data_IF_696478647394
#
_entry.id   IF_696478647394
#
_cell.length_a   1.000
_cell.length_b   1.000
_cell.length_c   1.000
_cell.angle_alpha   90.00
_cell.angle_beta   90.00
_cell.angle_gamma   90.00
#
_symmetry.space_group_name_H-M   'P 1'
#
loop_
_entity.id
_entity.type
_entity.pdbx_description
1 polymer ?
#
# COMPACT_ATOMS: atom_id res chain seq x y z
N UNK A 1 7.63 18.48 2.74
CA UNK A 1 8.61 17.20 2.99
C UNK A 1 9.04 16.40 2.64
N UNK A 2 10.67 15.81 1.97
CA UNK A 2 11.21 14.54 1.46
C UNK A 2 10.80 13.49 2.63
N UNK A 3 10.81 12.32 2.31
CA UNK A 3 10.50 11.26 3.38
C UNK A 3 11.02 10.21 2.73
N UNK A 4 11.81 9.09 3.24
CA UNK A 4 13.03 8.37 2.50
C UNK A 4 13.02 7.26 3.57
N UNK A 5 12.68 5.97 2.47
CA UNK A 5 12.80 5.07 3.76
C UNK A 5 14.31 4.39 4.01
N UNK A 6 14.44 3.88 5.10
CA UNK A 6 15.74 2.78 5.01
C UNK A 6 15.44 2.07 5.50
N UNK A 7 16.63 1.45 5.66
CA UNK A 7 16.77 -0.30 5.93
C UNK A 7 16.27 0.02 7.42
N UNK A 8 16.38 0.79 8.00
CA UNK A 8 16.02 0.64 10.18
C UNK A 8 14.70 1.46 9.78
N UNK A 9 14.14 2.29 9.19
CA UNK A 9 13.41 3.44 9.83
C UNK A 9 13.06 4.08 8.27
N UNK A 10 12.89 5.79 8.68
CA UNK A 10 12.26 6.99 7.96
C UNK A 10 13.30 8.03 8.12
N UNK A 11 13.48 8.65 6.44
CA UNK A 11 14.31 9.99 6.93
C UNK A 11 13.59 10.92 6.25
N UNK A 12 13.29 11.50 7.33
CA UNK A 12 12.74 12.85 6.62
C UNK A 12 13.38 14.56 6.68
N UNK A 13 13.21 14.98 5.79
CA UNK A 13 13.58 16.35 5.24
C UNK A 13 13.16 17.62 5.99
N UNK A 14 13.90 18.19 6.66
CA UNK A 14 13.26 19.53 7.50
C UNK A 14 12.20 20.46 6.41
N UNK A 15 10.79 20.81 6.97
CA UNK A 15 10.55 21.68 6.23
C UNK A 15 11.07 22.83 6.13
N UNK A 16 11.81 23.64 7.28
CA UNK A 16 12.66 24.84 7.29
C UNK A 16 13.94 25.10 6.84
N UNK A 17 13.99 23.95 6.14
CA UNK A 17 15.96 24.02 5.96
C UNK A 17 16.01 22.70 5.60
N UNK A 18 15.60 22.94 3.61
CA UNK A 18 15.64 21.85 2.72
C UNK A 18 17.48 20.92 3.25
N UNK A 19 17.94 20.07 2.52
CA UNK A 19 19.19 19.33 2.90
C UNK A 19 19.40 18.59 4.39
N UNK A 20 18.14 19.05 5.26
CA UNK A 20 18.38 18.68 6.58
C UNK A 20 18.01 17.44 6.46
N UNK A 21 18.02 16.16 7.20
CA UNK A 21 17.14 14.90 7.51
C UNK A 21 17.49 14.85 8.73
N UNK A 22 16.13 13.96 8.95
CA UNK A 22 15.99 13.47 10.68
C UNK A 22 15.69 12.23 10.46
N UNK A 23 15.82 11.28 11.68
CA UNK A 23 15.67 10.03 11.29
C UNK A 23 14.26 9.66 12.60
N UNK A 24 13.54 9.43 12.40
CA UNK A 24 12.08 8.87 12.60
C UNK A 24 11.75 7.89 12.92
N UNK A 25 11.13 6.96 13.75
CA UNK A 25 10.70 6.43 14.25
C UNK A 25 9.32 6.26 14.09
N UNK A 26 8.43 5.64 13.18
CA UNK A 26 6.70 5.88 13.18
C UNK A 26 6.54 4.84 14.45
N UNK A 27 7.32 3.47 14.50
CA UNK A 27 6.52 2.75 16.14
C UNK A 27 6.98 3.23 17.11
N UNK A 28 8.25 3.56 17.28
CA UNK A 28 8.41 4.03 18.40
C UNK A 28 8.39 5.40 18.40
N UNK A 29 7.41 6.41 19.14
CA UNK A 29 7.08 7.79 18.27
C UNK A 29 8.55 8.58 18.78
N UNK A 30 10.04 8.38 18.56
CA UNK A 30 10.93 9.03 18.34
C UNK A 30 11.65 9.76 17.37
N UNK A 31 12.17 10.88 17.31
CA UNK A 31 12.46 12.16 15.95
C UNK A 31 13.91 12.65 16.55
N UNK A 32 14.87 12.21 15.69
CA UNK A 32 16.36 13.10 16.31
C UNK A 32 15.98 14.74 16.40
N UNK A 33 14.95 15.32 15.46
CA UNK A 33 15.10 16.48 15.44
C UNK A 33 15.20 17.42 16.80
N UNK A 34 15.68 18.70 16.37
CA UNK A 34 16.06 19.74 17.69
C UNK A 34 14.54 19.91 18.19
N UNK A 35 13.88 19.96 17.88
CA UNK A 35 12.13 19.89 18.25
C UNK A 35 11.77 18.55 18.65
N UNK A 36 11.92 17.85 18.87
CA UNK A 36 11.27 16.46 19.37
C UNK A 36 12.31 16.27 20.98
N UNK A 37 13.12 16.67 20.49
CA UNK A 37 14.60 16.61 22.05
C UNK A 37 13.85 18.05 22.70
N UNK A 38 13.74 19.27 21.96
CA UNK A 38 13.03 20.16 23.07
C UNK A 38 11.35 19.67 23.58
N UNK A 39 10.73 19.17 23.08
CA UNK A 39 9.33 19.03 23.60
C UNK A 39 9.27 17.38 24.64
N UNK A 40 10.14 16.80 24.56
CA UNK A 40 10.40 15.84 25.14
C UNK A 40 10.18 16.20 26.99
N UNK A 41 10.92 17.48 27.00
CA UNK A 41 11.06 18.09 28.39
C UNK A 41 9.62 19.31 28.73
N UNK A 42 8.43 19.16 27.50
CA UNK A 42 7.26 19.92 27.83
C UNK A 42 6.08 18.81 27.07
N UNK A 43 5.76 18.20 28.26
CA UNK A 43 4.13 17.58 28.14
C UNK A 43 2.86 18.31 27.08
N UNK A 44 3.26 17.26 25.97
CA UNK A 44 1.85 17.34 24.68
C UNK A 44 2.54 18.00 23.42
N UNK A 45 2.02 16.72 22.66
CA UNK A 45 2.43 16.79 21.00
C UNK A 45 3.44 15.53 20.51
N UNK A 46 2.73 14.80 20.02
CA UNK A 46 3.61 13.84 18.82
C UNK A 46 4.60 15.27 18.04
N UNK A 47 5.60 15.19 17.41
CA UNK A 47 6.78 15.49 17.01
C UNK A 47 6.07 15.66 15.07
N UNK A 48 6.26 16.67 14.77
CA UNK A 48 5.60 17.44 13.24
C UNK A 48 6.07 16.01 11.90
N UNK A 49 7.03 15.59 12.29
CA UNK A 49 7.81 14.80 11.50
C UNK A 49 7.12 13.14 11.76
N UNK A 50 7.25 12.83 12.73
CA UNK A 50 6.64 11.52 12.98
C UNK A 50 4.85 11.58 12.51
N UNK A 51 4.60 12.41 12.74
CA UNK A 51 2.78 12.64 12.41
C UNK A 51 2.98 12.88 10.53
N UNK A 52 4.07 13.59 9.61
CA UNK A 52 4.14 13.21 8.53
C UNK A 52 4.66 11.77 7.76
N UNK A 53 5.02 11.19 9.01
CA UNK A 53 5.71 9.81 8.44
C UNK A 53 5.07 9.11 8.27
N UNK A 54 3.93 8.93 9.36
CA UNK A 54 2.72 8.47 9.98
C UNK A 54 1.66 8.28 8.35
N UNK A 55 1.40 9.87 8.27
CA UNK A 55 0.68 10.11 6.88
C UNK A 55 0.92 9.92 5.84
N UNK A 56 2.43 9.35 5.60
CA UNK A 56 3.05 8.64 4.12
C UNK A 56 3.05 7.43 4.13
N UNK A 57 3.40 6.71 5.05
CA UNK A 57 2.43 5.14 5.41
C UNK A 57 1.39 4.60 5.44
N UNK A 58 0.71 5.39 5.51
CA UNK A 58 -1.23 5.40 5.09
C UNK A 58 -1.46 5.32 3.82
N UNK A 59 -0.74 6.40 3.45
CA UNK A 59 -0.53 7.14 2.12
C UNK A 59 0.33 5.70 1.04
N UNK A 60 0.85 5.33 1.35
CA UNK A 60 1.66 4.08 0.59
C UNK A 60 0.73 3.09 1.07
N UNK A 61 0.10 2.59 2.21
CA UNK A 61 -0.38 1.22 2.34
C UNK A 61 -2.04 1.77 1.49
N UNK A 62 -2.41 2.51 1.06
CA UNK A 62 -3.73 2.92 0.61
C UNK A 62 -3.70 3.02 -1.07
N UNK A 63 -2.49 3.22 -0.98
CA UNK A 63 -2.07 3.19 -3.05
C UNK A 63 -1.71 1.61 -3.47
N UNK A 64 -0.90 0.70 -2.56
CA UNK A 64 -0.81 -0.12 -2.49
C UNK A 64 -2.21 -0.88 -2.72
N UNK A 65 -3.43 -1.01 -1.96
CA UNK A 65 -4.58 -1.51 -1.87
C UNK A 65 -5.25 -0.89 -2.90
N UNK A 66 -5.60 -0.06 -3.28
CA UNK A 66 -6.35 0.50 -4.49
C UNK A 66 -5.79 0.24 -5.85
N UNK A 67 -4.31 -0.29 -5.63
CA UNK A 67 -3.19 -0.87 -7.45
C UNK A 67 -4.23 -2.05 -7.26
N UNK A 68 -4.19 -2.91 -6.16
CA UNK A 68 -4.47 -4.44 -5.70
C UNK A 68 -5.73 -4.66 -6.63
N UNK A 69 -6.42 -3.88 -5.87
CA UNK A 69 -8.08 -3.81 -6.20
C UNK A 69 -8.54 -3.47 -7.18
N UNK A 70 -7.64 -2.38 -8.39
CA UNK A 70 -7.62 -2.17 -8.98
C UNK A 70 -7.11 -3.26 -10.44
N UNK A 71 -6.10 -3.85 -10.28
CA UNK A 71 -5.97 -5.31 -10.37
C UNK A 71 -7.02 -6.27 -10.79
N UNK A 72 -7.36 -6.58 -9.30
CA UNK A 72 -8.79 -7.61 -9.37
C UNK A 72 -9.96 -7.17 -10.53
N UNK A 73 -10.57 -5.87 -10.15
CA UNK A 73 -10.96 -5.48 -10.63
C UNK A 73 -10.65 -5.56 -12.30
N UNK A 74 -9.73 -5.25 -13.11
CA UNK A 74 -9.05 -5.56 -14.84
C UNK A 74 -9.37 -7.26 -14.56
N UNK A 75 -8.98 -8.41 -13.92
CA UNK A 75 -9.58 -9.90 -14.03
C UNK A 75 -10.59 -9.53 -14.47
N UNK A 76 -11.69 -9.20 -13.51
CA UNK A 76 -13.46 -9.39 -13.36
C UNK A 76 -14.13 -8.55 -14.40
N UNK A 77 -13.57 -6.92 -15.01
CA UNK A 77 -14.32 -6.59 -16.28
C UNK A 77 -13.43 -7.49 -17.34
N UNK A 78 -12.57 -8.12 -17.79
CA UNK A 78 -12.10 -9.24 -18.64
C UNK A 78 -13.28 -10.09 -18.42
N UNK A 79 -13.43 -11.01 -17.29
CA UNK A 79 -14.51 -11.74 -17.74
C UNK A 79 -15.92 -11.51 -17.90
N UNK A 80 -16.23 -10.28 -17.73
CA UNK A 80 -17.51 -9.54 -17.92
C UNK A 80 -17.34 -9.35 -19.63
N UNK A 81 -16.37 -8.93 -19.87
CA UNK A 81 -16.01 -8.49 -21.00
C UNK A 81 -16.29 -9.43 -22.38
N UNK A 82 -16.15 -10.69 -21.96
CA UNK A 82 -16.22 -12.11 -22.73
C UNK A 82 -17.09 -12.68 -22.29
N UNK A 83 -18.48 -12.07 -22.02
CA UNK A 83 -20.07 -12.39 -21.43
C UNK A 83 -19.77 -13.25 -20.30
N UNK A 84 -19.37 -12.79 -19.57
CA UNK A 84 -19.45 -13.59 -18.12
C UNK A 84 -18.54 -14.86 -17.48
N UNK A 85 -17.70 -15.33 -19.07
CA UNK A 85 -16.82 -16.46 -18.92
C UNK A 85 -16.18 -16.51 -19.28
N UNK A 86 -14.60 -16.84 -19.17
CA UNK A 86 -13.35 -16.89 -19.61
C UNK A 86 -12.60 -17.94 -19.48
N UNK A 87 -11.81 -18.49 -20.74
CA UNK A 87 -10.85 -19.79 -20.06
C UNK A 87 -9.54 -19.62 -19.38
N UNK A 88 -9.65 -20.49 -18.29
CA UNK A 88 -8.69 -20.87 -17.05
C UNK A 88 -6.90 -20.11 -17.74
N UNK A 89 -6.69 -20.66 -18.61
CA UNK A 89 -5.29 -20.81 -19.94
C UNK A 89 -5.51 -19.26 -19.63
N UNK A 90 -6.26 -18.86 -20.53
CA UNK A 90 -5.78 -17.56 -20.90
C UNK A 90 -5.97 -16.21 -19.82
N UNK A 91 -6.50 -16.16 -18.82
CA UNK A 91 -7.13 -15.42 -18.08
C UNK A 91 -5.48 -15.67 -16.34
N UNK A 92 -4.83 -16.67 -16.88
CA UNK A 92 -3.49 -17.03 -16.13
C UNK A 92 -2.44 -16.59 -16.86
N UNK A 93 -2.38 -16.93 -18.32
CA UNK A 93 -1.48 -16.42 -18.89
C UNK A 93 -1.61 -14.55 -19.20
N UNK A 94 -2.65 -14.08 -19.18
CA UNK A 94 -2.72 -12.50 -18.89
C UNK A 94 -2.55 -12.09 -17.68
N UNK A 95 -2.79 -12.56 -16.68
CA UNK A 95 -2.95 -12.09 -15.61
C UNK A 95 -1.76 -12.25 -13.71
N UNK A 96 -1.60 -13.95 -14.86
CA UNK A 96 -0.55 -14.57 -13.90
C UNK A 96 -1.76 -15.58 -12.61
N UNK A 97 -1.12 -16.25 -12.64
CA UNK A 97 -1.87 -17.65 -11.78
C UNK A 97 -2.46 -17.06 -10.29
N UNK A 98 -1.12 -16.74 -9.50
CA UNK A 98 -1.54 -16.02 -8.38
C UNK A 98 -2.39 -15.18 -7.88
N UNK A 99 -2.91 -14.12 -9.34
CA UNK A 99 -3.88 -13.53 -8.94
C UNK A 99 -5.29 -14.10 -9.39
N UNK A 100 -5.17 -15.17 -10.48
CA UNK A 100 -6.41 -15.59 -10.75
C UNK A 100 -7.04 -16.78 -9.24
N UNK A 101 -6.09 -17.25 -8.78
CA UNK A 101 -6.25 -18.56 -7.71
C UNK A 101 -6.79 -17.32 -6.18
N UNK A 102 -6.23 -16.04 -5.92
CA UNK A 102 -6.64 -15.10 -5.21
C UNK A 102 -8.36 -14.78 -5.08
N UNK A 103 -8.75 -14.41 -6.37
CA UNK A 103 -9.96 -14.56 -6.75
C UNK A 103 -10.73 -15.17 -6.77
N UNK A 104 -10.15 -16.71 -7.10
CA UNK A 104 -10.76 -18.10 -6.42
C UNK A 104 -11.11 -18.01 -4.80
N UNK A 105 -10.03 -18.13 -4.77
CA UNK A 105 -10.34 -18.11 -3.09
C UNK A 105 -10.51 -16.92 -2.57
N UNK A 106 -11.28 -15.92 -2.91
CA UNK A 106 -11.43 -14.72 -2.02
C UNK A 106 -13.40 -15.03 -2.50
N UNK A 107 -13.73 -16.26 -3.48
CA UNK A 107 -14.93 -16.53 -3.55
C UNK A 107 -15.39 -15.37 -4.87
N UNK A 108 -14.74 -15.09 -5.51
CA UNK A 108 -15.22 -13.72 -6.81
C UNK A 108 -15.64 -14.20 -7.73
N UNK A 109 -14.41 -15.18 -7.90
CA UNK A 109 -14.90 -15.95 -8.91
C UNK A 109 -14.56 -17.69 -9.10
N UNK A 110 -14.85 -18.75 -9.92
CA UNK A 110 -15.11 -20.10 -9.80
C UNK A 110 -14.57 -20.70 -11.18
N UNK A 111 -13.71 -21.66 -10.56
CA UNK A 111 -13.45 -22.55 -11.97
C UNK A 111 -14.42 -23.28 -12.08
N UNK A 112 -14.69 -23.62 -12.98
CA UNK A 112 -15.56 -25.50 -13.58
C UNK A 112 -14.86 -25.37 -14.86
N UNK A 113 -14.39 -27.15 -14.94
CA UNK A 113 -14.00 -27.79 -16.07
C UNK A 113 -12.99 -26.72 -17.39
N UNK A 114 -12.30 -26.04 -16.73
CA UNK A 114 -11.02 -25.06 -17.13
C UNK A 114 -11.94 -23.97 -17.44
N UNK A 115 -12.95 -23.31 -17.41
CA UNK A 115 -13.81 -22.41 -17.62
C UNK A 115 -13.74 -21.17 -15.95
N UNK A 116 -13.51 -20.33 -15.86
CA UNK A 116 -13.65 -18.94 -15.04
C UNK A 116 -14.99 -18.43 -15.12
N UNK A 117 -15.62 -18.02 -14.16
CA UNK A 117 -17.09 -17.73 -14.41
C UNK A 117 -17.08 -16.35 -12.94
N UNK A 118 -17.75 -15.21 -13.09
CA UNK A 118 -17.83 -14.36 -12.04
C UNK A 118 -19.27 -15.11 -11.11
N UNK A 119 -19.40 -15.13 -9.61
CA UNK A 119 -20.32 -15.54 -8.91
C UNK A 119 -20.22 -14.17 -8.30
N UNK A 120 -21.54 -13.48 -9.16
CA UNK A 120 -22.46 -12.25 -8.94
C UNK A 120 -23.66 -13.27 -7.93
#
# INVERSE_FOLDING_TARGET
MNIKKTKEGYKIESSSRKGNWYEVDPEKPWCDCPAYKFRELKKHGVCKHIKAVREYIEKTQQKTLTKEQKKADDVLAFIESNGGEADAIELIEKFGEERVDKLIHSGEIIERAGKIKILK
#
